data_IF_044517981811
#
_entry.id   IF_044517981811
#
_cell.length_a   1.000
_cell.length_b   1.000
_cell.length_c   1.000
_cell.angle_alpha   90.00
_cell.angle_beta   90.00
_cell.angle_gamma   90.00
#
_symmetry.space_group_name_H-M   'P 1'
#
loop_
_entity.id
_entity.type
_entity.pdbx_description
1 polymer ?
#
# COMPACT_ATOMS: atom_id res chain seq x y z
N UNK A 1 -54.60 -15.72 -9.69
CA UNK A 1 -53.43 -15.70 -10.05
C UNK A 1 -52.41 -15.50 -9.12
N UNK A 2 -51.41 -16.78 -8.40
CA UNK A 2 -50.99 -16.98 -7.54
C UNK A 2 -49.18 -16.38 -8.21
N UNK A 3 -48.67 -14.74 -7.51
CA UNK A 3 -47.26 -14.76 -7.72
C UNK A 3 -46.81 -15.54 -6.93
N UNK A 4 -46.20 -16.55 -7.05
CA UNK A 4 -44.72 -16.95 -6.85
C UNK A 4 -43.69 -16.48 -6.29
N UNK A 5 -43.49 -15.72 -5.67
CA UNK A 5 -42.03 -14.69 -5.20
C UNK A 5 -41.02 -15.61 -5.71
N UNK A 6 -40.17 -15.56 -6.86
CA UNK A 6 -39.00 -16.41 -7.18
C UNK A 6 -38.11 -15.98 -6.11
N UNK A 7 -37.98 -17.31 -5.01
CA UNK A 7 -37.08 -16.67 -3.94
C UNK A 7 -35.04 -16.86 -4.84
N UNK A 8 -35.10 -15.62 -4.63
CA UNK A 8 -33.41 -15.48 -5.38
C UNK A 8 -32.78 -16.21 -4.12
N UNK A 9 -31.82 -16.59 -5.17
CA UNK A 9 -30.69 -17.41 -4.65
C UNK A 9 -29.55 -16.71 -3.65
N UNK A 10 -30.20 -16.24 -2.45
CA UNK A 10 -29.53 -15.34 -1.68
C UNK A 10 -28.02 -16.33 -1.30
N UNK A 11 -26.89 -16.06 -1.30
CA UNK A 11 -25.92 -16.69 -0.70
C UNK A 11 -26.33 -16.25 0.50
N UNK A 12 -26.25 -17.25 1.55
CA UNK A 12 -26.01 -16.51 3.02
C UNK A 12 -24.49 -16.05 3.86
N UNK A 13 -24.47 -15.16 4.51
CA UNK A 13 -23.09 -14.85 5.17
C UNK A 13 -22.54 -15.87 5.72
N UNK A 14 -23.30 -16.48 6.67
CA UNK A 14 -22.64 -17.99 7.62
C UNK A 14 -22.24 -19.07 6.06
N UNK A 15 -22.97 -19.17 5.23
CA UNK A 15 -22.60 -20.04 4.48
C UNK A 15 -21.09 -19.65 3.77
N UNK A 16 -20.49 -18.49 3.64
CA UNK A 16 -19.83 -18.05 3.08
C UNK A 16 -18.61 -17.98 4.07
N UNK A 17 -18.69 -18.13 5.30
CA UNK A 17 -17.69 -18.57 6.10
C UNK A 17 -17.25 -20.10 6.15
N UNK A 18 -18.37 -20.70 6.24
CA UNK A 18 -18.38 -21.96 6.98
C UNK A 18 -17.36 -23.00 5.63
N UNK A 19 -17.72 -22.00 4.12
CA UNK A 19 -17.23 -22.45 3.26
C UNK A 19 -15.70 -22.18 3.35
N UNK A 20 -15.36 -21.45 3.75
CA UNK A 20 -14.25 -20.12 3.75
C UNK A 20 -13.01 -21.03 4.70
N UNK A 21 -13.65 -21.57 5.94
CA UNK A 21 -13.33 -22.51 6.69
C UNK A 21 -13.32 -23.94 6.18
N UNK A 22 -13.88 -23.87 5.69
CA UNK A 22 -13.61 -25.95 4.92
C UNK A 22 -12.80 -25.65 3.91
N UNK A 23 -12.24 -24.86 3.05
CA UNK A 23 -11.45 -24.48 2.19
C UNK A 23 -10.18 -24.29 2.32
N UNK A 24 -9.69 -23.46 3.85
CA UNK A 24 -8.52 -23.49 4.13
C UNK A 24 -8.33 -24.69 4.97
N UNK A 25 -8.62 -25.76 5.91
CA UNK A 25 -8.13 -26.57 6.59
C UNK A 25 -8.32 -27.67 5.85
N UNK A 26 -9.45 -28.04 4.51
CA UNK A 26 -9.56 -29.66 3.63
C UNK A 26 -10.15 -30.15 4.51
N UNK A 27 -10.75 -30.38 5.80
CA UNK A 27 -11.04 -31.18 6.51
C UNK A 27 -12.27 -30.92 7.33
N UNK A 28 -13.36 -31.63 6.94
CA UNK A 28 -14.46 -31.10 7.27
C UNK A 28 -14.89 -31.20 9.09
N UNK A 29 -14.38 -32.33 9.59
CA UNK A 29 -14.44 -32.33 10.91
C UNK A 29 -13.53 -31.18 11.67
N UNK A 30 -12.33 -31.30 11.40
CA UNK A 30 -11.37 -29.91 11.81
C UNK A 30 -12.41 -28.17 11.57
N UNK A 31 -13.17 -28.06 10.19
CA UNK A 31 -13.54 -26.68 10.22
C UNK A 31 -14.50 -26.64 10.95
N UNK A 32 -15.37 -27.36 11.38
CA UNK A 32 -16.77 -27.80 12.57
C UNK A 32 -16.23 -27.87 13.76
N UNK A 33 -15.08 -28.09 14.20
CA UNK A 33 -14.14 -27.73 15.84
C UNK A 33 -14.12 -26.22 15.29
N UNK A 34 -13.53 -25.85 14.45
CA UNK A 34 -12.89 -24.38 14.56
C UNK A 34 -13.95 -23.54 14.77
N UNK A 35 -15.14 -23.35 13.94
CA UNK A 35 -16.42 -22.87 13.96
C UNK A 35 -17.39 -23.29 15.10
N UNK A 36 -17.09 -24.14 16.23
CA UNK A 36 -17.87 -24.39 17.22
C UNK A 36 -19.10 -25.31 16.86
N UNK A 37 -19.52 -26.05 15.80
CA UNK A 37 -20.65 -26.10 15.46
C UNK A 37 -20.52 -27.71 15.18
N UNK A 38 -21.06 -28.72 14.70
CA UNK A 38 -21.15 -30.51 14.32
C UNK A 38 -21.02 -30.31 12.85
N UNK A 39 -20.33 -31.33 12.80
CA UNK A 39 -20.65 -31.16 11.54
C UNK A 39 -20.96 -31.95 10.53
N UNK A 40 -22.35 -32.50 10.92
CA UNK A 40 -23.45 -32.68 10.13
C UNK A 40 -23.66 -31.38 9.45
N UNK A 41 -24.16 -30.22 10.80
CA UNK A 41 -24.20 -28.55 10.50
C UNK A 41 -23.54 -28.28 8.98
N UNK A 42 -22.37 -28.12 9.29
CA UNK A 42 -21.55 -27.78 8.49
C UNK A 42 -21.58 -28.09 7.32
N UNK A 43 -21.46 -29.74 7.11
CA UNK A 43 -21.89 -30.39 5.71
C UNK A 43 -23.37 -30.08 4.88
N UNK A 44 -24.31 -30.18 6.02
CA UNK A 44 -25.52 -29.40 5.41
C UNK A 44 -25.29 -27.98 4.64
N UNK A 45 -24.67 -26.87 5.21
CA UNK A 45 -24.49 -25.14 4.85
C UNK A 45 -24.13 -26.03 4.07
N UNK A 46 -22.61 -25.98 3.39
CA UNK A 46 -21.65 -26.29 2.56
C UNK A 46 -22.51 -26.77 1.26
N UNK A 47 -23.71 -28.14 1.54
CA UNK A 47 -24.14 -28.38 0.61
C UNK A 47 -25.08 -27.54 -0.22
N UNK A 48 -25.74 -27.12 1.16
CA UNK A 48 -26.62 -25.71 0.19
C UNK A 48 -26.48 -24.76 -0.34
N UNK A 49 -25.13 -23.83 0.18
CA UNK A 49 -24.05 -23.14 -0.78
C UNK A 49 -24.32 -23.57 -2.37
N UNK A 50 -23.43 -24.49 -2.74
CA UNK A 50 -23.40 -25.27 -3.31
C UNK A 50 -24.60 -25.74 -4.30
N UNK A 51 -25.82 -26.36 -3.67
CA UNK A 51 -27.02 -25.82 -4.52
C UNK A 51 -27.44 -24.59 -5.03
N UNK A 52 -27.80 -24.03 -3.92
CA UNK A 52 -27.87 -22.11 -4.32
C UNK A 52 -26.92 -21.91 -5.38
N UNK A 53 -25.58 -22.15 -5.77
CA UNK A 53 -24.63 -21.52 -6.73
C UNK A 53 -24.91 -22.57 -7.90
N UNK A 54 -25.45 -23.92 -7.59
CA UNK A 54 -25.80 -24.73 -9.21
C UNK A 54 -24.68 -25.70 -8.82
N UNK A 55 -23.08 -25.81 -8.41
CA UNK A 55 -22.03 -26.03 -8.85
C UNK A 55 -21.31 -26.64 -8.05
N UNK A 56 -20.57 -27.74 -7.71
CA UNK A 56 -19.68 -28.37 -6.87
C UNK A 56 -18.59 -27.52 -6.48
N UNK A 57 -18.56 -27.46 -5.10
CA UNK A 57 -17.33 -26.52 -4.45
C UNK A 57 -16.34 -27.53 -4.12
N UNK A 58 -16.51 -28.61 -3.46
CA UNK A 58 -15.50 -29.74 -3.14
C UNK A 58 -16.18 -31.04 -3.59
N UNK A 59 -14.78 -31.64 -3.41
CA UNK A 59 -14.43 -33.18 -3.88
C UNK A 59 -14.31 -33.79 -3.10
N UNK A 60 -14.59 -35.17 -2.99
CA UNK A 60 -13.96 -35.55 -1.74
C UNK A 60 -12.28 -36.30 -2.12
N UNK A 61 -11.58 -36.60 -1.47
CA UNK A 61 -10.39 -37.28 -1.64
C UNK A 61 -10.10 -38.52 -0.49
N UNK A 62 -10.38 -39.60 -0.58
CA UNK A 62 -10.03 -39.88 0.67
C UNK A 62 -11.36 -39.65 1.55
N UNK A 63 -10.14 -39.28 2.71
CA UNK A 63 -11.30 -38.75 3.65
C UNK A 63 -11.13 -37.57 4.26
N UNK A 64 -10.31 -36.86 3.39
CA UNK A 64 -10.04 -35.41 3.28
C UNK A 64 -11.19 -34.48 2.14
N UNK A 65 -11.22 -33.35 2.08
CA UNK A 65 -12.13 -32.71 0.84
C UNK A 65 -10.83 -31.65 -0.08
N UNK A 66 -10.88 -31.35 -1.02
CA UNK A 66 -10.23 -30.66 -1.98
C UNK A 66 -11.65 -29.75 -2.87
N UNK A 67 -10.62 -28.73 -2.71
CA UNK A 67 -11.74 -27.79 -4.04
C UNK A 67 -11.66 -28.03 -5.22
N UNK A 68 -13.19 -28.00 -5.88
CA UNK A 68 -12.98 -27.76 -7.17
C UNK A 68 -12.54 -26.52 -7.76
N UNK A 69 -12.31 -26.64 -9.52
CA UNK A 69 -12.09 -25.12 -9.91
C UNK A 69 -13.12 -23.78 -9.77
N UNK A 70 -14.56 -24.67 -9.44
CA UNK A 70 -15.32 -23.39 -9.12
C UNK A 70 -14.87 -23.05 -7.32
N UNK A 71 -14.78 -24.00 -6.84
CA UNK A 71 -14.04 -23.78 -4.95
C UNK A 71 -13.22 -22.65 -4.97
N UNK A 72 -12.26 -22.78 -5.73
CA UNK A 72 -10.97 -21.88 -5.86
C UNK A 72 -11.51 -20.52 -6.62
N UNK A 73 -11.97 -20.53 -7.39
CA UNK A 73 -12.68 -19.07 -7.99
C UNK A 73 -13.32 -18.37 -6.86
N UNK A 74 -14.45 -19.41 -6.36
CA UNK A 74 -15.15 -18.53 -5.03
C UNK A 74 -14.17 -17.97 -4.22
N UNK A 75 -13.40 -19.30 -3.59
CA UNK A 75 -12.46 -18.87 -2.28
C UNK A 75 -11.66 -17.82 -2.82
N UNK A 76 -10.55 -17.68 -3.65
CA UNK A 76 -10.08 -16.05 -4.66
C UNK A 76 -10.78 -14.83 -4.37
N UNK A 77 -12.30 -15.09 -4.44
CA UNK A 77 -12.85 -13.60 -4.70
C UNK A 77 -13.42 -13.46 -3.51
N UNK A 78 -13.92 -14.38 -2.58
CA UNK A 78 -14.43 -14.08 -1.62
C UNK A 78 -13.39 -13.99 -0.12
N UNK A 79 -12.40 -14.52 -0.21
CA UNK A 79 -11.44 -14.15 1.45
C UNK A 79 -11.35 -12.85 1.02
N UNK A 80 -10.79 -12.42 0.17
CA UNK A 80 -10.66 -10.53 0.66
C UNK A 80 -11.56 -9.91 1.04
N UNK A 81 -13.06 -10.32 0.39
CA UNK A 81 -13.88 -9.25 0.72
C UNK A 81 -14.46 -10.08 2.32
N UNK A 82 -14.26 -11.04 2.94
CA UNK A 82 -14.71 -11.41 4.20
C UNK A 82 -13.18 -10.87 5.16
N UNK A 83 -11.84 -10.60 4.69
CA UNK A 83 -11.12 -9.94 5.16
C UNK A 83 -11.52 -8.24 5.72
N UNK A 84 -11.86 -7.77 4.65
CA UNK A 84 -12.39 -6.15 4.71
C UNK A 84 -14.10 -6.26 6.01
N UNK A 85 -14.73 -7.30 5.51
CA UNK A 85 -15.63 -7.34 7.11
C UNK A 85 -15.28 -8.07 8.26
N UNK A 86 -14.62 -8.30 8.19
CA UNK A 86 -14.16 -8.84 9.74
C UNK A 86 -13.46 -7.32 10.30
N UNK A 87 -12.74 -6.42 9.39
CA UNK A 87 -11.97 -5.59 9.95
C UNK A 87 -12.96 -4.50 10.57
N UNK A 88 -14.15 -4.28 9.94
CA UNK A 88 -15.20 -3.12 9.85
C UNK A 88 -15.21 -3.05 11.56
N UNK A 89 -15.33 -3.87 12.52
CA UNK A 89 -15.28 -3.69 14.32
C UNK A 89 -14.22 -3.09 14.49
N UNK A 90 -12.98 -3.40 14.38
CA UNK A 90 -11.91 -2.82 14.80
C UNK A 90 -12.23 -1.22 14.22
N UNK A 91 -12.35 -0.67 13.06
CA UNK A 91 -12.36 0.49 12.21
C UNK A 91 -13.40 1.04 12.84
N UNK A 92 -14.39 0.65 13.01
CA UNK A 92 -15.44 1.44 14.31
C UNK A 92 -15.08 1.89 15.47
N UNK A 93 -14.00 0.72 16.33
CA UNK A 93 -13.18 1.05 17.50
C UNK A 93 -12.77 2.19 16.77
N UNK A 94 -11.76 2.43 15.95
CA UNK A 94 -10.89 3.29 15.56
C UNK A 94 -11.54 4.70 15.49
N UNK A 95 -12.56 4.21 15.05
CA UNK A 95 -13.41 5.89 14.47
C UNK A 95 -14.01 6.25 16.26
N UNK A 96 -14.33 5.41 17.24
CA UNK A 96 -14.48 6.02 18.48
C UNK A 96 -13.84 6.78 19.24
N UNK A 97 -12.22 5.93 19.04
CA UNK A 97 -10.85 6.05 19.92
C UNK A 97 -10.79 7.73 18.87
N UNK A 98 -11.03 7.51 17.87
CA UNK A 98 -10.69 9.20 17.46
C UNK A 98 -11.27 10.69 17.90
N UNK A 99 -11.82 10.61 18.51
CA UNK A 99 -13.21 11.74 19.16
C UNK A 99 -12.57 11.93 20.39
N UNK A 100 -10.65 11.91 19.94
CA UNK A 100 -9.90 12.54 21.04
C UNK A 100 -8.72 13.39 20.26
N UNK A 101 -8.06 13.45 21.59
CA UNK A 101 -6.17 14.07 21.19
C UNK A 101 -5.39 13.28 19.90
N UNK A 102 -5.46 12.52 19.26
CA UNK A 102 -4.89 11.94 18.27
C UNK A 102 -4.89 11.83 16.79
N UNK A 103 -4.10 12.14 15.84
CA UNK A 103 -4.25 12.63 14.82
C UNK A 103 -3.90 11.27 14.09
N UNK A 104 -4.48 10.69 12.95
CA UNK A 104 -4.22 9.44 12.49
C UNK A 104 -4.23 9.67 11.22
N UNK A 105 -2.92 9.12 10.65
CA UNK A 105 -1.72 9.57 9.16
C UNK A 105 -1.98 8.68 8.45
N UNK A 106 -2.55 8.37 7.59
CA UNK A 106 -1.86 7.25 6.36
C UNK A 106 -0.57 8.10 5.36
N UNK A 107 0.89 7.22 5.77
CA UNK A 107 1.99 8.04 5.30
C UNK A 107 2.20 6.49 4.48
N UNK A 108 2.13 6.85 3.00
CA UNK A 108 2.37 6.00 2.41
C UNK A 108 3.86 6.44 1.50
N UNK A 109 3.89 7.83 1.23
CA UNK A 109 5.03 8.42 1.11
C UNK A 109 6.11 9.22 1.70
N UNK A 110 7.04 9.79 1.74
CA UNK A 110 7.95 11.20 2.82
C UNK A 110 7.85 10.89 4.22
N UNK A 111 8.03 9.17 4.40
CA UNK A 111 7.55 9.39 5.80
C UNK A 111 8.98 9.87 7.13
N UNK A 112 9.99 9.93 6.22
CA UNK A 112 10.85 10.73 7.16
C UNK A 112 10.78 12.04 7.26
N UNK A 113 10.21 12.97 6.20
CA UNK A 113 9.82 14.00 6.63
C UNK A 113 8.70 14.91 7.37
N UNK A 114 7.65 13.88 7.44
CA UNK A 114 6.28 13.69 8.02
C UNK A 114 6.76 13.46 9.42
N UNK A 115 7.93 12.28 9.96
CA UNK A 115 8.35 12.38 10.93
C UNK A 115 9.49 13.41 11.77
N UNK A 116 10.17 14.22 11.06
CA UNK A 116 10.19 15.43 11.31
C UNK A 116 9.10 16.35 11.31
N UNK A 117 8.54 16.52 10.69
CA UNK A 117 7.22 17.52 11.06
C UNK A 117 6.74 17.46 11.97
N UNK A 118 6.30 16.02 12.85
CA UNK A 118 5.89 15.19 13.96
C UNK A 118 6.82 15.57 15.13
N UNK A 119 7.89 15.76 14.94
CA UNK A 119 8.94 16.22 16.21
C UNK A 119 8.98 17.66 16.34
N UNK A 120 9.23 18.14 15.35
CA UNK A 120 8.71 19.74 15.08
C UNK A 120 7.24 20.30 15.72
N UNK A 121 6.40 19.88 15.37
CA UNK A 121 5.12 20.22 15.62
C UNK A 121 4.95 19.88 17.32
N UNK A 122 5.41 19.02 17.34
CA UNK A 122 5.02 17.98 19.33
C UNK A 122 5.81 19.09 19.97
N UNK A 123 6.82 19.90 19.90
CA UNK A 123 7.45 20.81 20.61
C UNK A 123 6.64 21.81 21.23
N UNK A 124 5.59 22.31 20.53
CA UNK A 124 4.65 23.27 20.87
C UNK A 124 3.34 22.66 21.36
N UNK A 125 3.03 21.62 20.98
CA UNK A 125 1.58 20.85 21.08
C UNK A 125 2.01 19.59 21.63
N UNK A 126 2.08 19.67 23.17
CA UNK A 126 2.70 17.83 23.48
C UNK A 126 1.80 17.55 23.51
N UNK A 127 0.74 17.84 23.99
CA UNK A 127 -1.01 16.87 24.62
C UNK A 127 -1.25 16.46 22.99
N UNK A 128 -1.24 16.54 21.86
CA UNK A 128 -1.14 15.70 20.67
C UNK A 128 -0.74 14.57 20.39
N UNK A 129 -1.39 13.12 20.01
CA UNK A 129 -0.51 12.10 19.87
C UNK A 129 -0.73 12.03 18.46
N UNK A 130 -0.15 11.26 17.69
CA UNK A 130 0.19 10.84 16.29
C UNK A 130 -0.07 9.06 16.42
N UNK A 131 -0.62 8.44 15.62
CA UNK A 131 -0.80 7.39 15.07
C UNK A 131 -0.58 7.49 13.29
N UNK A 132 0.51 6.73 13.47
CA UNK A 132 1.06 6.20 11.76
C UNK A 132 0.70 5.02 11.36
N UNK A 133 0.06 4.72 10.15
CA UNK A 133 -0.27 3.61 9.29
C UNK A 133 0.32 4.08 8.20
N UNK A 134 0.70 2.81 7.46
CA UNK A 134 1.02 2.47 6.02
C UNK A 134 0.30 1.43 5.29
N UNK A 135 -1.33 1.45 4.84
CA UNK A 135 -2.09 0.71 4.26
C UNK A 135 -2.87 1.63 2.85
N UNK A 136 -2.35 1.05 2.25
CA UNK A 136 -2.39 2.07 0.55
C UNK A 136 -4.66 1.65 0.67
N UNK A 137 -5.09 0.19 0.96
CA UNK A 137 -6.35 0.23 1.43
C UNK A 137 -7.33 0.87 2.35
N UNK A 138 -6.37 1.71 2.99
CA UNK A 138 -7.53 2.17 4.32
C UNK A 138 -7.80 3.65 4.16
N UNK A 139 -9.18 3.78 4.50
CA UNK A 139 -9.79 4.84 4.62
C UNK A 139 -10.26 5.83 5.52
N UNK A 140 -9.42 5.46 6.40
CA UNK A 140 -9.40 5.64 7.96
C UNK A 140 -8.38 6.09 8.53
N UNK A 141 -8.32 7.57 8.38
CA UNK A 141 -7.02 8.69 8.69
C UNK A 141 -8.08 10.38 8.89
N UNK A 142 -7.04 10.80 9.31
CA UNK A 142 -7.14 12.23 9.70
C UNK A 142 -6.49 13.21 8.50
N UNK A 143 -5.02 12.50 7.64
CA UNK A 143 -4.44 13.33 6.72
C UNK A 143 -3.90 11.49 6.42
N UNK A 144 -3.59 12.00 5.20
CA UNK A 144 -3.25 11.17 4.49
C UNK A 144 -1.86 11.93 3.88
N UNK A 145 -0.71 11.01 3.41
CA UNK A 145 0.60 11.73 2.56
C UNK A 145 1.06 10.33 1.76
N UNK A 146 0.18 10.89 0.32
CA UNK A 146 0.49 10.06 -0.50
C UNK A 146 1.73 10.32 -1.80
N UNK A 147 1.73 9.37 -3.04
CA UNK A 147 2.67 9.94 -3.93
C UNK A 147 1.84 9.64 -5.26
N UNK A 148 1.63 10.47 -6.97
CA UNK A 148 1.35 10.38 -7.75
C UNK A 148 2.02 10.52 -8.82
N UNK A 149 2.21 10.32 -10.02
CA UNK A 149 2.82 10.40 -11.09
C UNK A 149 2.56 11.83 -11.33
N UNK A 150 3.43 12.61 -11.59
CA UNK A 150 3.57 14.12 -12.10
C UNK A 150 2.57 14.82 -12.77
N UNK A 151 2.64 14.18 -13.71
CA UNK A 151 1.37 14.61 -14.98
C UNK A 151 -0.07 14.04 -14.65
N UNK A 152 -0.38 13.08 -13.35
CA UNK A 152 -1.71 12.82 -13.25
C UNK A 152 -2.64 14.25 -12.33
N UNK A 153 -2.14 15.09 -12.06
CA UNK A 153 -2.88 16.28 -11.28
C UNK A 153 -3.54 15.91 -9.95
N UNK A 154 -3.62 16.48 -8.96
CA UNK A 154 -4.55 16.61 -8.51
C UNK A 154 -5.85 16.46 -8.53
N UNK A 155 -6.83 15.10 -8.19
CA UNK A 155 -8.58 15.99 -8.36
C UNK A 155 -9.05 16.49 -7.38
N UNK A 156 -8.40 16.82 -6.31
CA UNK A 156 -8.87 17.17 -4.97
C UNK A 156 -8.19 19.16 -5.15
N UNK A 157 -9.67 19.58 -4.91
CA UNK A 157 -9.64 21.10 -4.91
C UNK A 157 -8.69 21.48 -3.55
N UNK A 158 -8.41 20.70 -2.69
CA UNK A 158 -7.99 20.82 -1.20
C UNK A 158 -6.70 20.07 -0.71
N UNK A 159 -6.10 19.69 -2.15
CA UNK A 159 -4.56 18.65 -1.81
C UNK A 159 -4.07 19.77 -2.12
N UNK A 160 -2.18 19.63 -1.18
CA UNK A 160 -1.36 20.45 -1.01
C UNK A 160 -0.27 19.22 -2.07
N UNK A 161 -0.08 19.72 -3.00
CA UNK A 161 1.17 18.86 -3.87
C UNK A 161 2.27 19.67 -4.05
N UNK A 162 3.20 18.71 -3.80
CA UNK A 162 4.73 18.95 -3.70
C UNK A 162 5.36 18.21 -4.95
N UNK A 163 6.20 19.01 -6.08
CA UNK A 163 7.19 17.90 -6.95
C UNK A 163 8.27 17.80 -6.49
N UNK A 164 8.48 16.16 -6.30
CA UNK A 164 9.77 16.31 -6.21
C UNK A 164 10.97 15.02 -7.32
N UNK A 165 12.06 15.63 -7.47
CA UNK A 165 12.70 15.08 -8.56
C UNK A 165 13.26 13.66 -8.19
N UNK A 166 13.66 13.12 -9.27
CA UNK A 166 13.73 11.83 -8.87
C UNK A 166 15.23 11.51 -9.51
N UNK A 167 16.21 10.97 -8.74
CA UNK A 167 17.66 11.25 -9.05
C UNK A 167 18.12 9.42 -9.21
N UNK A 168 18.94 9.03 -10.28
CA UNK A 168 19.52 7.79 -10.32
C UNK A 168 20.78 7.75 -9.28
N UNK A 169 20.48 6.57 -8.41
CA UNK A 169 21.38 6.60 -7.34
C UNK A 169 22.68 5.65 -8.49
N UNK A 170 23.45 5.46 -8.28
CA UNK A 170 24.45 4.29 -9.18
C UNK A 170 25.66 4.16 -7.87
N UNK A 171 26.62 3.33 -8.13
CA UNK A 171 27.97 2.68 -7.51
C UNK A 171 28.63 4.20 -7.39
N UNK A 172 29.39 4.74 -6.43
CA UNK A 172 30.65 5.61 -6.53
C UNK A 172 32.27 5.06 -7.47
N UNK A 173 32.15 4.31 -8.90
CA UNK A 173 32.90 3.23 -9.25
C UNK A 173 33.86 4.33 -10.79
N UNK A 174 34.27 3.95 -11.32
CA UNK A 174 35.22 4.55 -12.56
C UNK A 174 33.89 5.00 -13.46
N UNK A 175 33.07 4.03 -13.80
CA UNK A 175 32.39 4.22 -15.04
C UNK A 175 31.24 5.63 -14.65
N UNK A 176 31.09 5.93 -13.43
CA UNK A 176 30.07 7.02 -12.99
C UNK A 176 30.91 8.26 -12.46
N UNK A 177 31.85 7.98 -11.79
CA UNK A 177 32.94 8.80 -11.47
C UNK A 177 33.30 10.54 -12.25
N UNK A 178 32.91 10.62 -13.21
CA UNK A 178 33.09 11.77 -14.15
C UNK A 178 31.94 12.37 -14.22
N UNK A 179 30.51 11.69 -14.06
CA UNK A 179 29.17 11.86 -14.87
C UNK A 179 27.93 12.56 -13.84
N UNK A 180 27.45 13.75 -13.68
CA UNK A 180 26.62 14.38 -12.98
C UNK A 180 25.11 13.86 -13.16
N UNK A 181 24.86 13.78 -14.62
CA UNK A 181 23.92 13.55 -15.40
C UNK A 181 23.91 11.90 -16.14
N UNK A 182 22.62 11.40 -16.80
CA UNK A 182 22.27 9.82 -17.32
C UNK A 182 21.22 10.43 -17.88
N UNK A 183 21.17 9.79 -19.51
CA UNK A 183 20.28 9.19 -19.81
C UNK A 183 19.57 8.20 -19.15
N UNK A 184 18.01 8.07 -18.92
CA UNK A 184 17.65 6.45 -18.67
C UNK A 184 17.63 5.65 -19.40
N UNK A 185 18.05 5.65 -20.51
CA UNK A 185 18.00 4.09 -21.58
C UNK A 185 19.56 4.30 -21.83
N UNK A 186 20.16 4.64 -21.13
CA UNK A 186 21.44 4.18 -21.30
C UNK A 186 22.53 3.27 -19.73
N UNK A 187 21.00 2.89 -19.15
CA UNK A 187 21.16 1.76 -18.44
C UNK A 187 20.00 0.81 -18.41
N UNK A 188 19.46 0.51 -19.26
CA UNK A 188 18.55 -0.52 -19.66
C UNK A 188 19.46 -2.10 -19.95
N UNK A 189 20.52 -2.21 -19.62
CA UNK A 189 21.05 -3.70 -19.45
C UNK A 189 21.42 -3.41 -17.69
N UNK A 190 21.12 -2.62 -17.16
CA UNK A 190 22.11 -2.88 -15.63
C UNK A 190 20.86 -3.10 -14.64
N UNK A 191 21.49 -3.74 -13.48
CA UNK A 191 20.71 -4.87 -12.72
C UNK A 191 20.08 -3.25 -11.57
N UNK A 192 19.09 -3.55 -10.94
CA UNK A 192 18.51 -2.76 -10.29
C UNK A 192 17.78 -3.13 -9.55
N UNK A 193 18.38 -2.14 -8.15
CA UNK A 193 17.85 -2.64 -7.14
C UNK A 193 16.22 -1.73 -6.49
N UNK A 194 15.61 -2.15 -5.52
CA UNK A 194 14.30 -1.18 -5.99
C UNK A 194 13.93 -1.19 -4.21
N UNK A 195 12.91 -0.39 -4.26
CA UNK A 195 12.42 -0.30 -2.33
C UNK A 195 11.28 -0.95 -3.28
N UNK A 196 10.73 -1.98 -2.52
CA UNK A 196 9.36 -2.67 -2.06
C UNK A 196 7.92 -1.92 -1.65
N UNK A 197 8.21 -0.94 -0.15
CA UNK A 197 7.56 -0.61 0.71
C UNK A 197 6.38 0.09 0.09
N UNK A 198 6.51 1.08 -1.13
CA UNK A 198 5.63 1.98 -2.04
C UNK A 198 5.75 1.09 -3.28
N UNK A 199 4.38 0.49 -3.11
CA UNK A 199 3.34 -0.16 -4.73
C UNK A 199 3.31 1.10 -5.65
N UNK A 200 3.11 2.42 -5.12
CA UNK A 200 2.81 3.60 -5.83
C UNK A 200 4.51 4.15 -6.48
N UNK A 201 4.84 4.09 -5.49
CA UNK A 201 6.80 4.80 -5.67
C UNK A 201 7.57 3.79 -6.86
N UNK A 202 7.54 2.64 -6.74
CA UNK A 202 7.75 1.34 -7.73
C UNK A 202 7.20 1.41 -8.98
N UNK A 203 5.47 1.52 -8.88
CA UNK A 203 5.28 1.55 -10.36
C UNK A 203 5.22 2.78 -10.94
N UNK A 204 5.29 4.43 -10.17
CA UNK A 204 5.99 5.20 -10.72
C UNK A 204 7.63 5.19 -11.49
N UNK A 205 8.33 4.33 -10.97
CA UNK A 205 9.98 3.76 -11.58
C UNK A 205 9.70 3.51 -12.71
N UNK A 206 8.85 2.22 -12.41
CA UNK A 206 8.78 1.33 -13.75
C UNK A 206 8.13 2.37 -15.27
N UNK A 207 7.39 3.22 -14.88
CA UNK A 207 6.65 4.03 -15.40
C UNK A 207 7.84 4.55 -16.15
N UNK A 208 8.66 5.61 -15.83
CA UNK A 208 10.18 6.04 -16.25
C UNK A 208 10.73 4.93 -17.06
N UNK A 209 11.13 4.01 -16.43
CA UNK A 209 12.19 2.89 -17.27
C UNK A 209 11.37 2.05 -18.92
N UNK A 210 9.48 2.16 -18.70
CA UNK A 210 9.05 2.20 -19.93
C UNK A 210 9.00 3.38 -21.28
N UNK A 211 8.72 4.24 -20.69
CA UNK A 211 9.22 5.18 -21.08
C UNK A 211 10.39 5.40 -21.71
N UNK A 212 12.11 5.34 -21.30
CA UNK A 212 12.83 4.94 -21.75
C UNK A 212 13.17 3.83 -22.72
N UNK A 213 12.15 3.13 -22.75
CA UNK A 213 12.12 1.85 -24.33
C UNK A 213 12.29 0.73 -23.48
N UNK A 214 12.37 0.50 -21.87
CA UNK A 214 13.04 -1.03 -21.17
C UNK A 214 12.07 -1.23 -19.72
N UNK A 215 12.54 -2.37 -19.56
CA UNK A 215 11.59 -3.08 -18.53
C UNK A 215 13.02 -3.07 -17.14
N UNK A 216 12.75 -2.85 -16.17
CA UNK A 216 14.29 -2.72 -15.56
C UNK A 216 14.42 -4.34 -14.67
N UNK A 217 15.61 -4.56 -14.29
CA UNK A 217 16.22 -6.11 -14.32
C UNK A 217 16.07 -5.94 -12.90
N UNK A 218 14.87 -6.00 -11.92
CA UNK A 218 15.02 -5.51 -10.12
C UNK A 218 15.79 -6.94 -9.80
N UNK A 219 16.91 -6.66 -9.04
CA UNK A 219 17.42 -8.26 -8.50
C UNK A 219 17.75 -8.30 -6.62
N UNK A 220 17.45 -7.17 -6.22
CA UNK A 220 16.71 -7.31 -5.53
C UNK A 220 15.70 -5.77 -5.15
N UNK A 221 15.18 -6.83 -3.56
CA UNK A 221 13.66 -5.38 -3.46
C UNK A 221 13.55 -5.48 -1.55
N UNK A 222 14.00 -3.87 -0.96
CA UNK A 222 13.33 -3.84 0.30
C UNK A 222 12.67 -2.83 0.75
N UNK A 223 11.81 -3.35 1.69
CA UNK A 223 11.47 -2.03 2.50
C UNK A 223 11.90 -0.91 2.97
N UNK A 224 13.33 -1.17 3.33
CA UNK A 224 14.24 -0.52 3.75
C UNK A 224 14.93 0.69 3.00
N UNK A 225 14.90 1.67 2.64
CA UNK A 225 15.58 2.98 2.05
C UNK A 225 17.69 2.34 2.03
N UNK A 226 17.57 2.35 3.00
CA UNK A 226 19.12 2.26 4.03
C UNK A 226 19.39 0.81 3.59
N UNK A 227 18.97 -0.66 3.45
CA UNK A 227 19.09 -1.33 2.54
C UNK A 227 19.64 -1.15 1.27
N UNK A 228 18.60 -0.71 0.50
CA UNK A 228 18.86 -0.31 -1.29
C UNK A 228 20.19 0.42 -1.57
N UNK A 229 20.48 1.53 -0.50
CA UNK A 229 21.44 2.47 -0.22
C UNK A 229 23.16 1.41 -0.47
N UNK A 230 22.63 0.82 0.54
CA UNK A 230 23.97 -0.49 1.00
C UNK A 230 24.35 -1.31 -0.01
N UNK A 231 23.06 -1.91 -0.86
CA UNK A 231 23.32 -2.40 -2.30
C UNK A 231 24.22 -1.67 -3.13
N UNK A 232 23.60 -0.76 -3.32
CA UNK A 232 24.13 0.22 -4.04
C UNK A 232 25.81 0.63 -4.07
N UNK A 233 25.89 1.03 -2.61
CA UNK A 233 27.15 0.76 -2.52
C UNK A 233 27.94 0.27 -2.13
N UNK A 234 27.61 -1.11 -1.98
CA UNK A 234 28.32 -2.35 -2.67
C UNK A 234 28.46 -2.59 -3.81
N UNK A 235 28.11 -2.05 -4.96
CA UNK A 235 28.27 -2.35 -6.74
C UNK A 235 27.10 -3.65 -6.93
N UNK A 236 26.25 -3.71 -6.54
CA UNK A 236 25.23 -4.55 -6.73
C UNK A 236 24.30 -4.23 -7.60
N UNK A 237 24.08 -2.90 -7.90
CA UNK A 237 22.93 -2.68 -8.36
C UNK A 237 22.89 -0.81 -8.57
N UNK A 238 21.83 -0.37 -9.42
CA UNK A 238 21.82 0.96 -9.24
C UNK A 238 20.32 0.94 -8.89
N UNK A 239 19.74 2.40 -8.83
CA UNK A 239 18.02 2.47 -8.47
C UNK A 239 17.71 3.75 -8.31
N UNK A 240 16.56 4.38 -8.25
CA UNK A 240 15.65 5.20 -8.27
C UNK A 240 15.85 5.72 -6.77
N UNK A 241 16.38 7.09 -6.56
CA UNK A 241 16.46 7.91 -5.41
C UNK A 241 15.44 9.57 -5.26
N UNK A 242 14.37 9.28 -4.42
CA UNK A 242 14.14 10.52 -4.21
C UNK A 242 14.35 11.33 -2.97
N UNK A 243 15.48 12.33 -3.56
CA UNK A 243 16.50 12.82 -2.72
C UNK A 243 16.25 13.81 -1.86
N UNK A 244 14.72 14.81 -2.30
CA UNK A 244 14.16 15.82 -1.15
C UNK A 244 13.57 14.58 -0.05
N UNK A 245 12.51 13.59 -0.05
CA UNK A 245 11.95 12.63 1.08
C UNK A 245 13.04 11.88 1.30
N UNK A 246 14.15 11.22 1.02
CA UNK A 246 15.08 10.22 1.34
C UNK A 246 16.17 10.60 2.33
N UNK A 247 16.48 11.88 2.23
CA UNK A 247 17.44 12.93 2.24
C UNK A 247 18.86 12.65 1.24
N UNK A 248 19.96 13.20 1.14
CA UNK A 248 20.89 13.41 0.82
C UNK A 248 21.57 11.85 1.14
N UNK A 249 22.42 11.29 -0.16
CA UNK A 249 23.54 10.33 0.04
C UNK A 249 24.95 10.95 0.46
N UNK A 250 25.29 10.91 2.08
CA UNK A 250 26.41 10.98 2.47
C UNK A 250 26.81 9.71 2.38
N UNK A 251 27.61 9.28 1.51
CA UNK A 251 28.06 7.87 1.65
C UNK A 251 29.69 8.28 0.23
N UNK A 252 30.50 8.10 -0.14
CA UNK A 252 31.73 8.26 -1.27
C UNK A 252 31.46 7.17 -2.09
N UNK A 253 30.70 5.66 -1.62
CA UNK A 253 30.41 4.70 -2.24
C UNK A 253 28.94 4.82 -3.09
N UNK A 254 28.46 5.91 -3.43
CA UNK A 254 27.49 6.30 -3.82
C UNK A 254 27.03 7.48 -4.47
N UNK A 255 26.81 7.55 -5.65
CA UNK A 255 26.67 8.85 -6.32
C UNK A 255 25.39 8.94 -6.77
N UNK A 256 24.66 9.88 -6.96
CA UNK A 256 23.39 10.81 -7.36
C UNK A 256 24.03 11.29 -8.66
N UNK A 257 23.21 10.42 -9.70
CA UNK A 257 22.32 11.69 -10.94
C UNK A 257 21.72 11.97 -11.60
N UNK A 258 21.29 13.23 -12.33
CA UNK A 258 20.16 13.47 -12.76
C UNK A 258 20.19 12.93 -13.93
N UNK A 259 18.74 12.36 -14.30
CA UNK A 259 18.16 11.95 -14.97
C UNK A 259 17.59 13.19 -15.75
N UNK A 260 18.18 13.04 -17.37
CA UNK A 260 17.59 14.26 -18.15
C UNK A 260 16.53 12.98 -18.99
N UNK A 261 16.37 12.45 -19.28
CA UNK A 261 15.16 11.63 -20.14
C UNK A 261 15.17 10.50 -20.18
N UNK A 262 13.83 10.26 -19.69
CA UNK A 262 12.40 10.77 -19.45
C UNK A 262 12.75 11.79 -18.49
N UNK A 263 11.99 12.70 -18.27
CA UNK A 263 11.75 13.55 -16.71
C UNK A 263 11.11 12.58 -16.03
N UNK A 264 11.97 12.46 -14.75
CA UNK A 264 11.46 11.66 -13.74
C UNK A 264 11.50 12.62 -12.31
N UNK A 265 9.98 12.36 -12.39
CA UNK A 265 9.42 13.67 -10.98
C UNK A 265 8.08 12.79 -10.85
N UNK A 266 7.92 13.03 -9.45
CA UNK A 266 6.61 12.42 -8.71
C UNK A 266 6.48 14.11 -7.78
N UNK A 267 4.43 14.07 -7.41
CA UNK A 267 4.33 14.59 -6.67
C UNK A 267 3.96 14.05 -5.58
N UNK A 268 4.18 14.57 -4.53
CA UNK A 268 3.98 14.21 -3.18
C UNK A 268 2.43 14.82 -2.90
N UNK A 269 1.45 14.35 -2.57
CA UNK A 269 0.54 14.60 -2.22
C UNK A 269 0.05 14.41 -0.24
N UNK A 270 -0.61 15.65 -0.16
CA UNK A 270 -1.05 15.74 1.18
C UNK A 270 -2.28 16.08 1.35
N UNK A 271 -3.39 15.05 1.84
CA UNK A 271 -4.82 15.52 1.90
C UNK A 271 -5.26 15.15 3.04
N UNK A 272 -6.40 15.63 3.45
CA UNK A 272 -7.26 15.56 5.08
C UNK A 272 -8.92 15.13 4.49
N UNK A 273 -8.96 14.19 5.76
CA UNK A 273 -10.09 13.76 5.45
C UNK A 273 -11.52 14.58 5.43
N UNK A 274 -12.38 14.92 4.42
CA UNK A 274 -13.27 16.21 4.61
C UNK A 274 -14.37 15.38 5.67
N UNK A 275 -14.41 14.24 5.43
CA UNK A 275 -15.49 13.94 6.83
C UNK A 275 -15.25 14.46 8.10
N UNK A 276 -13.84 14.35 8.56
CA UNK A 276 -13.62 15.15 9.72
C UNK A 276 -13.30 16.49 10.13
N UNK A 277 -13.50 17.76 9.49
CA UNK A 277 -13.23 18.75 9.20
C UNK A 277 -13.61 19.25 10.49
N UNK A 278 -14.41 18.68 11.70
CA UNK A 278 -14.72 19.63 12.67
C UNK A 278 -13.86 19.41 13.61
N UNK A 279 -12.49 18.65 13.24
CA UNK A 279 -11.40 18.94 14.48
C UNK A 279 -10.41 19.69 14.32
N UNK A 280 -10.33 21.03 14.89
CA UNK A 280 -9.40 22.05 15.03
C UNK A 280 -7.65 21.44 14.89
N UNK A 281 -7.30 20.46 15.78
CA UNK A 281 -6.24 20.26 15.69
C UNK A 281 -5.50 19.18 14.46
N UNK A 282 -6.58 18.78 13.69
CA UNK A 282 -6.07 18.10 12.58
C UNK A 282 -5.89 18.78 11.13
N UNK A 283 -6.71 20.15 11.53
CA UNK A 283 -6.60 21.39 10.20
C UNK A 283 -5.49 22.28 11.27
N UNK A 284 -5.09 22.51 12.02
CA UNK A 284 -3.75 23.02 12.44
C UNK A 284 -2.26 22.37 12.06
N UNK A 285 -2.54 21.37 12.50
CA UNK A 285 -1.39 20.11 11.92
C UNK A 285 -1.51 20.36 10.04
N UNK A 286 -2.52 20.19 9.55
CA UNK A 286 -2.38 20.06 8.16
C UNK A 286 -1.98 21.45 7.41
N UNK A 287 -2.25 22.27 7.79
CA UNK A 287 -1.51 23.38 7.77
C UNK A 287 0.19 23.65 8.25
N UNK A 288 0.37 23.58 9.46
CA UNK A 288 1.54 23.15 9.74
C UNK A 288 2.49 22.30 8.68
N UNK A 289 1.75 21.10 8.33
CA UNK A 289 2.52 20.03 8.14
C UNK A 289 2.79 20.69 5.93
N UNK A 290 1.86 21.06 5.34
CA UNK A 290 2.04 21.59 4.42
C UNK A 290 3.14 22.92 4.38
N UNK A 291 2.90 23.63 4.93
CA UNK A 291 3.69 24.75 5.44
C UNK A 291 5.73 24.19 5.39
N UNK A 292 5.38 23.40 6.37
CA UNK A 292 7.05 22.28 6.65
C UNK A 292 7.21 21.43 5.38
N UNK A 293 6.43 21.72 4.46
CA UNK A 293 6.77 20.79 3.40
C UNK A 293 7.34 21.51 1.86
N UNK A 294 7.00 23.00 2.23
CA UNK A 294 6.58 23.94 1.04
C UNK A 294 8.08 25.08 1.48
N UNK A 295 8.66 24.94 2.68
CA UNK A 295 9.63 25.82 3.48
C UNK A 295 10.95 24.65 2.79
N UNK A 296 11.11 23.64 3.16
CA UNK A 296 12.06 22.55 3.11
C UNK A 296 12.29 22.33 1.64
N UNK A 297 11.19 22.52 0.87
CA UNK A 297 11.35 22.68 -1.03
C UNK A 297 11.67 24.05 -1.51
N UNK A 298 11.92 24.83 -0.54
CA UNK A 298 12.59 26.23 -1.03
C UNK A 298 13.78 26.20 -0.05
N UNK A 299 14.65 25.58 0.36
CA UNK A 299 15.94 25.32 1.16
C UNK A 299 16.75 24.33 -0.08
N UNK A 300 15.77 23.53 -0.62
CA UNK A 300 16.49 22.74 -1.82
C UNK A 300 16.87 23.33 -3.07
#
# INVERSE_FOLDING_TARGET
MNGQLRREKDMEFMQIRYFLEAAKTKHMTNSAKNLHITQPALTQAVRRLEKDLGVPLFASKGRNIVLTEYGKYLQKKLEPLMEQIDAIPEQLKMMVALEGETIHMNVLAASGLVMEAIIEYKKEHEDINFQLQQNSESELYDIAVTTKLFYQGTDEEDSFACAEEIYLAVPGNERYQDRTSIGLSEVAEEEFVSLLGSREFRYICDRFCQHAGFTPKIIFESDNPSAVKNMIAANMGIGFWPEFTWGSIENEHVKLLKIEEPVCQRDIIINYNRNKMDSRNVIEFYEFLTKFFADRKGEV
#
